data_IF_156628385280
#
_entry.id   IF_156628385280
#
_cell.length_a   1.000
_cell.length_b   1.000
_cell.length_c   1.000
_cell.angle_alpha   90.00
_cell.angle_beta   90.00
_cell.angle_gamma   90.00
#
_symmetry.space_group_name_H-M   'P 1'
#
loop_
_entity.id
_entity.type
_entity.pdbx_description
1 polymer ?
#
# COMPACT_ATOMS: atom_id res chain seq x y z
N UNK A 1 -9.71 14.52 -18.56
CA UNK A 1 -8.93 15.08 -16.73
C UNK A 1 -7.97 13.56 -17.06
N UNK A 2 -6.49 14.30 -16.96
CA UNK A 2 -5.42 13.03 -16.29
C UNK A 2 -5.67 12.72 -15.16
N UNK A 3 -6.03 11.76 -15.16
CA UNK A 3 -6.90 11.61 -13.22
C UNK A 3 -5.33 11.10 -12.93
N UNK A 4 -4.65 11.74 -11.38
CA UNK A 4 -3.43 11.19 -10.57
C UNK A 4 -3.29 9.57 -10.23
N UNK A 5 -2.43 9.05 -10.91
CA UNK A 5 -2.43 7.61 -10.36
C UNK A 5 -2.43 7.80 -9.00
N UNK A 6 -2.29 6.47 -8.38
CA UNK A 6 -2.82 6.00 -6.88
C UNK A 6 -1.48 5.48 -6.73
N UNK A 7 -0.41 5.83 -5.79
CA UNK A 7 0.84 4.63 -5.25
C UNK A 7 0.33 3.87 -4.71
N UNK A 8 0.65 2.33 -5.29
CA UNK A 8 -0.08 1.06 -4.71
C UNK A 8 0.68 0.76 -3.37
N UNK A 9 1.88 1.14 -3.27
CA UNK A 9 2.80 0.87 -1.89
C UNK A 9 2.12 1.82 -0.78
N UNK A 10 1.68 3.16 -0.96
CA UNK A 10 0.92 4.19 -0.07
C UNK A 10 -0.73 3.70 0.10
N UNK A 11 -1.25 3.52 -1.14
CA UNK A 11 -2.30 2.77 -0.37
C UNK A 11 -2.71 1.53 0.24
N UNK A 12 -1.61 0.35 -0.08
CA UNK A 12 -1.51 -0.56 0.73
C UNK A 12 -1.27 -0.16 2.06
N UNK A 13 -0.06 0.62 1.93
CA UNK A 13 0.50 0.87 3.72
C UNK A 13 -0.68 1.51 4.68
N UNK A 14 -1.34 2.21 3.60
CA UNK A 14 -2.70 3.14 4.28
C UNK A 14 -3.82 1.85 4.79
N UNK A 15 -3.94 1.07 4.22
CA UNK A 15 -5.20 0.36 4.26
C UNK A 15 -4.53 -0.85 5.78
N UNK A 16 -3.51 -1.54 5.21
CA UNK A 16 -2.84 -2.49 6.58
C UNK A 16 -2.91 -1.75 7.57
N UNK A 17 -2.05 -0.61 8.12
CA UNK A 17 -1.94 0.09 9.33
C UNK A 17 -3.70 0.42 9.55
N UNK A 18 -4.33 0.61 9.01
CA UNK A 18 -5.67 0.82 9.50
C UNK A 18 -6.41 -0.32 9.43
N UNK A 19 -6.38 -1.22 9.03
CA UNK A 19 -6.87 -2.50 9.67
C UNK A 19 -6.35 -3.55 10.83
N UNK A 20 -4.84 -3.36 10.33
CA UNK A 20 -3.80 -4.31 11.58
C UNK A 20 -4.29 -3.65 12.81
N UNK A 21 -4.66 -2.17 13.00
CA UNK A 21 -4.74 -1.48 14.29
C UNK A 21 -6.23 -1.92 14.74
N UNK A 22 -7.17 -1.71 13.55
CA UNK A 22 -8.58 -2.25 14.02
C UNK A 22 -8.93 -3.29 14.95
N UNK A 23 -8.33 -4.41 13.81
CA UNK A 23 -8.20 -5.79 14.54
C UNK A 23 -7.64 -6.27 15.76
N UNK A 24 -6.62 -5.21 15.84
CA UNK A 24 -5.81 -5.11 17.31
C UNK A 24 -7.23 -4.95 18.41
N UNK A 25 -7.16 -3.86 18.23
CA UNK A 25 -8.31 -2.74 18.68
C UNK A 25 -9.98 -3.46 19.30
N UNK A 26 -10.19 -4.50 18.43
CA UNK A 26 -11.75 -5.17 18.41
C UNK A 26 -10.95 -6.73 19.12
N UNK A 27 -9.90 -6.80 18.75
CA UNK A 27 -9.55 -8.22 19.85
C UNK A 27 -9.18 -8.17 21.13
N UNK A 28 -8.70 -6.88 21.46
CA UNK A 28 -8.44 -6.59 22.68
C UNK A 28 -10.10 -5.58 23.95
N UNK A 29 -10.83 -5.14 22.62
CA UNK A 29 -12.23 -5.18 23.23
C UNK A 29 -13.21 -6.15 23.40
N UNK A 30 -12.84 -7.45 22.55
CA UNK A 30 -13.70 -8.48 22.75
C UNK A 30 -13.34 -9.37 23.99
N UNK A 31 -11.88 -9.34 23.99
CA UNK A 31 -11.25 -9.70 25.39
C UNK A 31 -11.17 -9.21 26.74
N UNK A 32 -11.89 -7.77 27.16
CA UNK A 32 -11.60 -6.91 28.11
C UNK A 32 -13.57 -6.87 28.24
N UNK A 33 -14.27 -6.40 27.31
CA UNK A 33 -15.57 -6.34 27.80
C UNK A 33 -16.54 -7.23 26.75
N UNK A 34 -16.02 -8.19 26.36
CA UNK A 34 -17.12 -8.83 25.33
C UNK A 34 -17.41 -8.31 24.00
N UNK A 35 -17.38 -6.88 23.70
CA UNK A 35 -17.76 -6.41 22.47
C UNK A 35 -17.31 -6.34 21.28
N UNK A 36 -18.04 -6.72 20.60
CA UNK A 36 -17.74 -6.97 18.87
C UNK A 36 -17.19 -8.92 19.25
N UNK A 37 -17.39 -9.46 20.06
CA UNK A 37 -16.97 -10.88 20.39
C UNK A 37 -17.37 -11.79 18.65
N UNK A 38 -18.38 -11.41 18.02
CA UNK A 38 -18.75 -12.54 17.32
C UNK A 38 -18.28 -11.76 15.91
N UNK A 39 -17.48 -11.18 15.78
CA UNK A 39 -16.92 -10.68 14.78
C UNK A 39 -15.67 -10.93 15.21
N UNK A 40 -15.04 -10.82 16.10
CA UNK A 40 -13.91 -11.48 16.44
C UNK A 40 -13.53 -12.98 16.19
N UNK A 41 -14.54 -13.83 16.46
CA UNK A 41 -15.04 -15.08 16.23
C UNK A 41 -14.85 -15.66 14.50
N UNK A 42 -15.47 -14.73 14.06
CA UNK A 42 -15.80 -14.70 12.52
C UNK A 42 -14.60 -14.39 12.03
N UNK A 43 -13.71 -13.10 12.01
CA UNK A 43 -12.79 -13.01 11.45
C UNK A 43 -11.78 -14.23 11.79
N UNK A 44 -11.75 -14.49 12.75
CA UNK A 44 -11.13 -15.58 13.44
C UNK A 44 -10.78 -16.77 12.78
N UNK A 45 -12.11 -17.08 11.72
CA UNK A 45 -12.03 -18.00 10.30
C UNK A 45 -11.12 -17.68 9.45
N UNK A 46 -11.03 -16.53 9.15
CA UNK A 46 -10.03 -15.96 8.09
C UNK A 46 -8.96 -16.18 8.56
N UNK A 47 -8.13 -15.14 9.90
CA UNK A 47 -7.39 -15.10 10.14
C UNK A 47 -6.32 -16.32 11.64
N UNK A 48 -6.11 -17.10 10.69
CA UNK A 48 -5.78 -18.68 12.35
C UNK A 48 -5.03 -17.69 13.52
N UNK A 49 -5.48 -18.01 14.35
CA UNK A 49 -4.93 -17.39 15.70
C UNK A 49 -5.36 -16.15 16.30
N UNK A 50 -6.51 -15.47 15.70
CA UNK A 50 -7.06 -14.53 16.06
C UNK A 50 -8.05 -14.29 16.62
N UNK A 51 -8.26 -14.48 18.34
CA UNK A 51 -8.91 -14.86 19.13
C UNK A 51 -9.00 -13.72 20.24
N UNK A 52 -10.20 -13.45 20.59
CA UNK A 52 -10.27 -12.52 22.16
C UNK A 52 -9.21 -13.17 22.82
N UNK A 53 -8.27 -12.47 22.94
CA UNK A 53 -6.59 -12.55 24.04
C UNK A 53 -6.08 -11.81 23.13
N UNK A 54 -4.67 -11.64 24.18
CA UNK A 54 -4.04 -10.52 23.94
C UNK A 54 -3.13 -10.75 23.14
N UNK A 55 -3.02 -11.85 23.06
CA UNK A 55 -1.82 -12.93 22.17
C UNK A 55 -2.65 -13.20 20.73
N UNK A 56 -4.00 -13.27 20.57
CA UNK A 56 -4.74 -13.66 19.81
C UNK A 56 -4.93 -12.68 18.52
N UNK A 57 -5.33 -11.33 19.66
CA UNK A 57 -5.37 -10.02 18.57
C UNK A 57 -4.02 -8.84 18.39
N UNK A 58 -2.92 -9.34 18.56
CA UNK A 58 -1.51 -9.47 18.19
C UNK A 58 -1.48 -10.04 17.25
N UNK A 59 -1.19 -11.17 17.00
CA UNK A 59 -1.16 -12.32 15.98
C UNK A 59 -2.08 -11.64 14.97
N UNK A 60 -3.76 -11.62 14.64
CA UNK A 60 -4.52 -10.82 14.46
C UNK A 60 -4.03 -9.65 13.77
N UNK A 61 -3.69 -8.96 14.13
CA UNK A 61 -2.82 -7.53 13.62
C UNK A 61 -2.06 -7.79 12.44
N UNK A 62 -1.24 -8.75 12.65
CA UNK A 62 -0.03 -8.71 11.86
C UNK A 62 -0.89 -9.40 10.61
N UNK A 63 -1.47 -10.24 10.73
CA UNK A 63 -2.23 -11.26 9.24
C UNK A 63 -2.87 -10.13 8.96
N UNK A 64 -3.92 -9.46 9.44
CA UNK A 64 -4.67 -8.40 9.00
C UNK A 64 -4.29 -6.89 8.77
N UNK A 65 -3.03 -6.78 9.29
CA UNK A 65 -2.47 -5.95 8.37
C UNK A 65 -1.68 -6.17 7.19
N UNK A 66 -1.23 -7.44 6.48
CA UNK A 66 -0.46 -8.47 5.64
C UNK A 66 -1.90 -8.16 4.71
N UNK A 67 -2.90 -8.92 4.73
CA UNK A 67 -4.01 -9.18 3.76
C UNK A 67 -4.61 -7.61 3.58
N UNK A 68 -4.42 -7.12 4.57
CA UNK A 68 -5.51 -5.46 3.56
C UNK A 68 -4.03 -4.50 3.22
N UNK A 69 -3.15 -4.57 3.29
CA UNK A 69 -2.06 -3.97 2.55
C UNK A 69 -1.72 -4.23 1.30
N UNK A 70 -2.08 -5.99 0.72
CA UNK A 70 -1.73 -6.80 0.01
C UNK A 70 -3.25 -6.19 -1.06
N UNK A 71 -4.23 -6.30 0.00
CA UNK A 71 -6.07 -5.70 -1.14
C UNK A 71 -5.82 -4.02 -1.40
N UNK A 72 -5.29 -3.25 -0.71
CA UNK A 72 -5.01 -2.08 -0.52
C UNK A 72 -3.86 -1.56 -2.09
N UNK A 73 -2.92 -2.76 -2.00
CA UNK A 73 -1.69 -2.62 -3.21
C UNK A 73 -2.54 -2.88 -4.47
N UNK A 74 -3.32 -4.25 -4.48
CA UNK A 74 -4.31 -4.63 -5.91
C UNK A 74 -5.54 -3.19 -6.14
N UNK A 75 -5.75 -2.92 -5.09
CA UNK A 75 -6.90 -1.82 -5.27
C UNK A 75 -6.24 -0.52 -6.16
N UNK A 76 -5.00 -0.26 -5.69
CA UNK A 76 -4.52 1.02 -6.06
C UNK A 76 -4.17 0.46 -8.01
N UNK A 77 -3.08 -1.02 -8.04
CA UNK A 77 -3.06 -1.50 -9.47
C UNK A 77 -4.18 -1.47 -10.49
N UNK A 78 -5.28 -1.97 -9.76
CA UNK A 78 -6.80 -2.04 -10.96
C UNK A 78 -7.39 -0.99 -11.41
N UNK A 79 -7.09 0.00 -10.30
CA UNK A 79 -6.97 1.67 -10.54
C UNK A 79 -6.67 2.16 -11.35
N UNK A 80 -5.37 2.25 -11.46
CA UNK A 80 -4.28 2.57 -12.51
C UNK A 80 -4.17 1.89 -13.80
N UNK A 81 -4.80 0.83 -13.72
CA UNK A 81 -4.96 0.14 -14.99
C UNK A 81 -6.27 0.75 -15.80
N UNK A 82 -7.20 0.42 -15.18
CA UNK A 82 -8.75 1.05 -15.64
C UNK A 82 -8.33 2.69 -15.51
N UNK A 83 -7.70 3.18 -14.92
CA UNK A 83 -7.32 4.69 -15.22
C UNK A 83 -6.69 5.18 -16.04
N UNK A 84 -5.87 4.39 -16.98
CA UNK A 84 -5.02 4.47 -17.83
C UNK A 84 -5.07 3.76 -19.39
N UNK A 85 -4.92 4.68 -20.34
CA UNK A 85 -5.49 4.35 -21.27
C UNK A 85 -4.33 3.17 -22.24
N UNK A 86 -4.60 2.12 -22.55
CA UNK A 86 -3.57 1.39 -23.29
C UNK A 86 -2.84 1.85 -24.53
N UNK A 87 -2.26 3.38 -24.07
CA UNK A 87 -1.47 3.77 -25.28
C UNK A 87 -0.01 3.40 -25.17
N UNK A 88 1.05 2.80 -25.11
CA UNK A 88 2.49 2.75 -25.66
C UNK A 88 3.23 4.07 -25.47
N UNK A 89 2.74 5.26 -25.60
CA UNK A 89 3.09 6.42 -25.24
C UNK A 89 3.73 7.00 -23.92
N UNK A 90 3.27 6.61 -23.05
CA UNK A 90 3.14 7.18 -22.03
C UNK A 90 4.35 6.52 -21.15
N UNK A 91 5.11 5.29 -21.63
CA UNK A 91 6.38 5.41 -21.00
C UNK A 91 7.31 6.34 -21.02
N UNK A 92 7.67 6.67 -22.27
CA UNK A 92 8.35 7.65 -22.83
C UNK A 92 8.98 8.87 -22.03
N UNK A 93 8.03 9.79 -20.95
CA UNK A 93 7.97 10.33 -19.92
C UNK A 93 9.27 10.61 -19.10
N UNK A 94 9.51 9.04 -18.30
CA UNK A 94 10.55 8.83 -17.70
C UNK A 94 11.81 8.98 -18.53
N UNK A 95 11.68 8.51 -19.71
CA UNK A 95 13.04 8.42 -20.55
C UNK A 95 13.21 10.05 -20.70
N UNK A 96 12.17 10.07 -20.68
CA UNK A 96 13.14 11.95 -21.08
C UNK A 96 13.34 13.09 -19.94
N UNK A 97 12.83 12.99 -19.20
CA UNK A 97 13.32 13.40 -17.32
C UNK A 97 14.69 13.00 -17.02
N UNK A 98 14.97 11.89 -17.20
CA UNK A 98 16.38 11.63 -16.81
C UNK A 98 17.73 11.76 -18.15
N UNK A 99 17.30 11.62 -19.28
CA UNK A 99 17.63 12.81 -20.78
C UNK A 99 18.21 13.76 -20.25
N UNK A 100 17.08 14.61 -19.98
CA UNK A 100 17.36 16.06 -19.78
C UNK A 100 18.02 16.63 -18.23
N UNK A 101 17.98 16.00 -17.86
CA UNK A 101 18.91 15.49 -16.11
C UNK A 101 19.95 15.29 -16.13
N UNK A 102 20.44 14.32 -17.26
CA UNK A 102 21.86 14.07 -17.60
C UNK A 102 22.86 15.61 -18.86
N UNK A 103 21.69 16.00 -19.92
CA UNK A 103 22.50 17.04 -20.58
C UNK A 103 22.75 17.94 -19.59
N UNK A 104 21.92 18.10 -18.49
CA UNK A 104 21.88 19.64 -17.55
C UNK A 104 23.50 19.12 -16.81
N UNK A 105 23.65 17.86 -16.41
CA UNK A 105 25.27 17.79 -15.62
C UNK A 105 26.74 17.91 -15.94
N UNK A 106 26.35 17.60 -17.42
CA UNK A 106 27.89 17.17 -18.59
C UNK A 106 28.34 18.98 -17.99
N UNK A 107 29.61 19.13 -17.27
CA UNK A 107 30.16 20.10 -17.75
C UNK A 107 30.59 20.63 -18.81
N UNK A 108 30.35 21.73 -19.63
CA UNK A 108 30.84 22.62 -20.65
C UNK A 108 32.29 22.37 -20.22
N UNK A 109 33.39 21.72 -20.83
CA UNK A 109 34.12 21.54 -21.32
C UNK A 109 34.62 22.54 -22.13
N UNK A 110 35.34 23.46 -21.76
CA UNK A 110 35.00 24.47 -23.00
C UNK A 110 36.65 24.22 -23.63
N UNK A 111 36.36 23.91 -25.31
CA UNK A 111 37.53 24.42 -25.45
C UNK A 111 38.76 24.92 -25.46
N UNK A 112 39.85 24.80 -24.84
CA UNK A 112 40.84 26.03 -25.22
C UNK A 112 41.54 25.94 -26.75
N UNK A 113 41.22 27.10 -27.77
CA UNK A 113 41.12 26.87 -29.00
C UNK A 113 43.27 27.57 -28.82
N UNK A 114 44.20 26.65 -29.37
CA UNK A 114 45.16 26.91 -29.41
C UNK A 114 45.78 27.94 -30.75
#
# INVERSE_FOLDING_TARGET
MKGCKLSPVGLGLAFGVLWGISILMLGLLAYYYTYGHGFVVAVGSLYPGYEPSIKGSLLGAVIGFIDAFITGFLIAWLYNLFSGCKCVCCDKQKDVEVKDVRVKKEPKVKKVEK
#
